data_IF_525348135494
#
_entry.id   IF_525348135494
#
_cell.length_a   1.000
_cell.length_b   1.000
_cell.length_c   1.000
_cell.angle_alpha   90.00
_cell.angle_beta   90.00
_cell.angle_gamma   90.00
#
_symmetry.space_group_name_H-M   'P 1'
#
loop_
_entity.id
_entity.type
_entity.pdbx_description
1 polymer ?
#
# COMPACT_ATOMS: atom_id res chain seq x y z
N UNK A 1 12.04 -38.66 -3.46
CA UNK A 1 12.08 -37.84 -3.76
C UNK A 1 11.00 -36.86 -3.08
N UNK A 2 11.58 -35.92 -2.47
CA UNK A 2 10.70 -34.74 -1.64
C UNK A 2 10.14 -33.51 -3.06
N UNK A 3 9.06 -33.42 -3.82
CA UNK A 3 8.95 -32.48 -4.52
C UNK A 3 8.52 -31.45 -3.27
N UNK A 4 8.56 -30.27 -3.72
CA UNK A 4 8.11 -29.46 -2.73
C UNK A 4 6.58 -28.84 -3.58
N UNK A 5 5.98 -28.74 -2.41
CA UNK A 5 4.73 -28.47 -3.21
C UNK A 5 4.40 -27.14 -3.76
N UNK A 6 3.79 -27.04 -4.96
CA UNK A 6 3.28 -26.09 -5.92
C UNK A 6 1.87 -25.30 -5.47
N UNK A 7 2.02 -24.17 -5.26
CA UNK A 7 0.56 -23.21 -4.53
C UNK A 7 0.18 -21.86 -5.94
N UNK A 8 -0.67 -22.49 -6.18
CA UNK A 8 -1.20 -21.65 -7.84
C UNK A 8 -2.33 -20.48 -7.00
N UNK A 9 -2.26 -19.04 -8.01
CA UNK A 9 -2.90 -18.33 -7.68
C UNK A 9 -3.28 -17.38 -8.61
N UNK A 10 -4.19 -16.63 -8.60
CA UNK A 10 -4.21 -15.60 -9.83
C UNK A 10 -3.24 -14.45 -10.06
N UNK A 11 -2.86 -13.43 -8.35
CA UNK A 11 -2.57 -12.74 -7.45
C UNK A 11 -1.77 -13.30 -6.86
N UNK A 12 -0.42 -13.24 -6.45
CA UNK A 12 1.05 -13.19 -5.83
C UNK A 12 1.64 -12.13 -4.88
N UNK A 13 1.02 -11.54 -3.72
CA UNK A 13 1.32 -10.56 -3.05
C UNK A 13 2.54 -10.84 -2.26
N UNK A 14 3.52 -10.09 -2.55
CA UNK A 14 4.67 -10.26 -1.55
C UNK A 14 4.69 -9.13 -0.56
N UNK A 15 4.49 -9.43 0.47
CA UNK A 15 3.98 -8.35 1.93
C UNK A 15 3.18 -7.73 2.04
N UNK A 16 2.91 -8.55 3.65
CA UNK A 16 1.81 -8.02 4.28
C UNK A 16 0.93 -6.72 4.79
N UNK A 17 1.99 -5.75 4.65
CA UNK A 17 1.93 -4.26 4.83
C UNK A 17 0.61 -3.40 4.23
N UNK A 18 0.77 -2.25 4.86
CA UNK A 18 -0.88 -1.74 4.40
C UNK A 18 -1.58 -1.43 2.57
N UNK A 19 -0.39 -1.75 2.21
CA UNK A 19 -0.39 -1.65 0.62
C UNK A 19 -0.77 -3.05 0.17
N UNK A 20 -0.11 -4.15 0.44
CA UNK A 20 -0.29 -5.69 0.05
C UNK A 20 -2.07 -5.97 0.69
N UNK A 21 -2.07 -5.52 1.92
CA UNK A 21 -3.55 -5.80 2.51
C UNK A 21 -4.06 -5.20 2.24
N UNK A 22 -4.51 -4.05 1.79
CA UNK A 22 -5.43 -3.34 1.05
C UNK A 22 -5.49 -3.62 -0.02
N UNK A 23 -4.59 -4.30 -1.01
CA UNK A 23 -4.73 -4.37 -1.95
C UNK A 23 -5.76 -6.12 -2.45
N UNK A 24 -4.90 -6.93 -1.45
CA UNK A 24 -5.52 -7.95 -1.34
C UNK A 24 -7.04 -8.13 -1.07
N UNK A 25 -7.87 -6.90 -0.22
CA UNK A 25 -8.55 -7.06 0.20
C UNK A 25 -9.96 -6.45 -0.88
N UNK A 26 -9.33 -5.74 -2.20
CA UNK A 26 -9.99 -5.19 -3.15
C UNK A 26 -9.98 -6.07 -3.86
N UNK A 27 -8.90 -6.98 -4.04
CA UNK A 27 -9.05 -8.39 -5.01
C UNK A 27 -9.87 -9.79 -4.95
N UNK A 28 -9.74 -9.23 -3.89
CA UNK A 28 -10.09 -11.20 -2.77
C UNK A 28 -11.43 -11.38 -3.24
N UNK A 29 -12.44 -10.81 -3.87
CA UNK A 29 -13.99 -10.68 -4.52
C UNK A 29 -13.94 -11.36 -5.83
N UNK A 30 -12.74 -11.51 -6.71
CA UNK A 30 -12.49 -11.48 -7.70
C UNK A 30 -11.55 -12.31 -7.96
N UNK A 31 -10.82 -13.07 -7.47
CA UNK A 31 -9.39 -13.57 -7.70
C UNK A 31 -9.02 -14.26 -6.65
N UNK A 32 -8.50 -15.05 -6.91
CA UNK A 32 -7.72 -16.27 -5.62
C UNK A 32 -6.12 -15.40 -5.57
N UNK A 33 -5.70 -14.92 -4.33
CA UNK A 33 -4.98 -13.76 -3.35
C UNK A 33 -4.38 -14.36 -2.72
N UNK A 34 -3.02 -15.01 -2.95
CA UNK A 34 -2.25 -15.58 -1.89
C UNK A 34 -1.04 -13.64 -1.85
N UNK A 35 -0.98 -13.64 -0.23
CA UNK A 35 -0.52 -12.61 0.31
C UNK A 35 0.96 -13.66 1.12
N UNK A 36 2.05 -13.26 1.04
CA UNK A 36 3.23 -13.86 1.87
C UNK A 36 3.36 -12.28 2.76
N UNK A 37 3.85 -12.96 3.59
CA UNK A 37 4.51 -11.87 5.07
C UNK A 37 6.57 -12.79 5.10
N UNK A 38 6.95 -12.41 5.12
CA UNK A 38 8.49 -12.91 5.61
C UNK A 38 8.55 -13.41 7.26
N UNK A 39 7.71 -13.15 8.25
CA UNK A 39 7.73 -12.96 9.03
C UNK A 39 5.68 -13.44 9.44
N UNK A 40 5.71 -12.86 10.73
CA UNK A 40 4.58 -12.77 11.14
C UNK A 40 3.76 -11.84 10.17
N UNK A 41 2.58 -12.00 10.09
CA UNK A 41 1.53 -11.27 9.12
C UNK A 41 1.14 -9.34 10.02
N UNK A 42 1.47 -9.59 10.96
CA UNK A 42 1.73 -7.80 11.68
C UNK A 42 2.86 -7.16 11.75
N UNK A 43 3.98 -8.06 11.53
CA UNK A 43 5.27 -7.14 11.39
C UNK A 43 5.72 -6.56 10.60
N UNK A 44 5.83 -5.64 10.24
CA UNK A 44 6.68 -4.50 9.20
C UNK A 44 6.31 -2.98 9.88
N UNK A 45 7.32 -2.06 9.04
CA UNK A 45 6.66 -0.91 9.16
C UNK A 45 5.35 0.04 9.39
N UNK A 46 4.01 -0.89 8.72
CA UNK A 46 2.79 -0.41 9.08
C UNK A 46 2.57 -0.58 10.07
N UNK A 47 2.97 -1.15 11.33
CA UNK A 47 2.63 -1.84 12.30
C UNK A 47 2.99 -0.53 13.31
N UNK A 48 4.41 -0.69 12.82
CA UNK A 48 4.76 0.83 14.21
C UNK A 48 4.58 2.62 13.70
N UNK A 49 3.92 2.42 12.67
CA UNK A 49 3.49 3.82 12.01
C UNK A 49 2.45 4.76 13.41
N UNK A 50 3.28 5.85 13.27
CA UNK A 50 2.79 6.58 14.54
C UNK A 50 1.61 8.20 14.29
N UNK A 51 2.42 8.66 13.24
CA UNK A 51 1.52 10.35 13.44
C UNK A 51 0.32 9.72 12.45
N UNK A 52 0.13 9.54 11.01
CA UNK A 52 -1.19 9.49 10.89
C UNK A 52 -0.84 9.14 9.15
N UNK A 53 -2.09 9.24 8.58
CA UNK A 53 -1.80 9.19 7.36
C UNK A 53 -2.57 10.67 6.67
N UNK A 54 -1.77 11.55 5.85
CA UNK A 54 -2.31 12.92 5.49
C UNK A 54 -3.69 12.48 4.45
N UNK A 55 -4.71 13.33 4.54
CA UNK A 55 -5.69 13.53 3.66
C UNK A 55 -6.75 15.01 3.98
N UNK A 56 -7.13 15.40 2.57
CA UNK A 56 -7.89 16.14 2.75
C UNK A 56 -9.47 16.12 3.07
N UNK A 57 -9.99 16.46 4.60
CA UNK A 57 -10.73 16.30 5.49
C UNK A 57 -12.02 17.40 5.63
N UNK A 58 -11.11 18.46 6.04
CA UNK A 58 -11.21 19.63 6.28
C UNK A 58 -12.06 21.30 5.09
N UNK A 59 -13.27 21.06 5.75
CA UNK A 59 -13.58 22.37 4.33
C UNK A 59 -13.46 23.60 3.95
N UNK A 60 -11.82 23.78 4.67
CA UNK A 60 -10.99 25.09 4.44
C UNK A 60 -9.65 24.20 3.87
N UNK A 61 -9.86 22.93 3.93
CA UNK A 61 -8.29 22.35 2.70
C UNK A 61 -8.89 22.05 1.46
N UNK A 62 -7.96 21.75 0.14
CA UNK A 62 -8.53 21.41 -0.75
C UNK A 62 -7.27 20.58 -1.09
N UNK A 63 -7.54 19.62 -1.98
CA UNK A 63 -6.83 18.71 -2.78
C UNK A 63 -5.69 19.70 -3.83
N UNK A 64 -5.88 20.55 -3.97
CA UNK A 64 -4.62 21.85 -5.22
C UNK A 64 -3.74 22.31 -3.70
N UNK A 65 -4.17 22.40 -2.97
CA UNK A 65 -3.12 22.76 -1.59
C UNK A 65 -2.26 21.49 -0.85
N UNK A 66 -2.79 20.41 -1.07
CA UNK A 66 -2.26 19.23 -0.70
C UNK A 66 -1.38 19.11 -2.02
N UNK A 67 -1.47 18.84 -2.88
CA UNK A 67 -0.75 18.79 -4.45
C UNK A 67 0.19 19.35 -3.91
N UNK A 68 -0.13 21.07 -4.02
CA UNK A 68 1.40 21.81 -4.44
C UNK A 68 1.90 21.44 -3.21
N UNK A 69 1.78 21.65 -2.11
CA UNK A 69 2.59 21.19 -0.85
C UNK A 69 3.55 20.15 -1.15
N UNK A 70 3.10 18.88 -1.45
CA UNK A 70 3.68 18.03 -2.32
C UNK A 70 4.69 17.93 -3.08
N UNK A 71 4.18 18.52 -4.36
CA UNK A 71 5.18 19.34 -4.89
C UNK A 71 6.39 20.01 -4.74
N UNK A 72 6.04 21.09 -3.63
CA UNK A 72 7.33 21.92 -3.17
C UNK A 72 7.95 20.93 -2.04
N UNK A 73 7.72 20.48 -1.49
CA UNK A 73 8.50 19.37 -0.09
C UNK A 73 9.21 18.38 -1.65
N UNK A 74 8.51 17.87 -2.50
CA UNK A 74 9.53 17.47 -3.49
C UNK A 74 10.46 18.02 -4.22
N UNK A 75 10.49 18.97 -3.74
CA UNK A 75 12.05 19.44 -4.38
C UNK A 75 12.06 19.88 -6.00
N UNK A 76 10.78 19.52 -6.49
CA UNK A 76 11.05 20.07 -8.31
C UNK A 76 11.18 18.61 -8.72
N UNK A 77 11.12 17.33 -8.34
CA UNK A 77 11.32 16.10 -8.91
C UNK A 77 10.33 15.20 -8.67
N UNK A 78 9.47 15.31 -8.41
CA UNK A 78 7.80 14.82 -8.47
C UNK A 78 7.28 15.17 -9.72
N UNK A 79 6.50 13.90 -9.81
CA UNK A 79 5.97 13.85 -11.47
C UNK A 79 4.65 14.32 -10.90
N UNK A 80 4.09 15.40 -11.34
CA UNK A 80 2.93 16.03 -11.17
C UNK A 80 1.33 15.26 -11.76
N UNK A 81 1.68 14.38 -12.71
CA UNK A 81 0.58 13.41 -12.73
C UNK A 81 0.37 12.42 -11.94
N UNK A 82 1.65 11.94 -10.95
CA UNK A 82 1.30 10.64 -9.90
C UNK A 82 1.16 11.76 -8.47
N UNK A 83 0.80 13.15 -8.50
CA UNK A 83 0.44 13.58 -7.08
C UNK A 83 -0.54 14.56 -7.35
#
# INVERSE_FOLDING_TARGET
MMTTPELSCDVLIIGSGAAGLSLALRLAEKHKVIVLSKGPVSEGSTFYAQGGIAAVFDETDSIASHVEDTLIAGAGICDRHAV
#
